data_IF_878557217784
#
_entry.id   IF_878557217784
#
_cell.length_a   1.000
_cell.length_b   1.000
_cell.length_c   1.000
_cell.angle_alpha   90.00
_cell.angle_beta   90.00
_cell.angle_gamma   90.00
#
_symmetry.space_group_name_H-M   'P 1'
#
loop_
_entity.id
_entity.type
_entity.pdbx_description
1 polymer ?
#
# COMPACT_ATOMS: atom_id res chain seq x y z
N UNK A 1 15.69 17.75 -49.54
CA UNK A 1 16.39 17.83 -48.08
C UNK A 1 15.92 17.12 -46.69
N UNK A 2 16.46 16.82 -46.03
CA UNK A 2 16.02 15.44 -45.24
C UNK A 2 16.39 17.07 -44.06
N UNK A 3 14.95 16.53 -43.23
CA UNK A 3 15.00 17.15 -41.28
C UNK A 3 15.51 15.73 -40.71
N UNK A 4 16.69 15.69 -40.30
CA UNK A 4 17.42 14.87 -39.21
C UNK A 4 16.53 14.90 -37.81
N UNK A 5 16.54 13.76 -37.47
CA UNK A 5 15.57 13.48 -36.30
C UNK A 5 16.84 14.19 -35.09
N UNK A 6 16.70 14.48 -34.06
CA UNK A 6 17.29 15.08 -33.09
C UNK A 6 17.29 13.65 -32.26
N UNK A 7 18.41 13.32 -31.38
CA UNK A 7 18.68 12.34 -30.42
C UNK A 7 18.16 12.53 -28.80
N UNK A 8 16.93 12.65 -27.88
CA UNK A 8 17.24 12.73 -26.78
C UNK A 8 15.96 12.48 -26.21
N UNK A 9 15.67 10.81 -26.60
CA UNK A 9 14.86 10.37 -25.70
C UNK A 9 15.72 9.66 -24.33
N UNK A 10 16.06 10.52 -23.21
CA UNK A 10 16.58 9.43 -21.93
C UNK A 10 15.58 8.80 -21.71
N UNK A 11 16.08 7.19 -22.24
CA UNK A 11 15.12 6.20 -21.51
C UNK A 11 14.78 6.31 -19.78
N UNK A 12 13.84 6.27 -19.50
CA UNK A 12 13.75 6.42 -18.30
C UNK A 12 13.80 4.90 -17.53
N UNK A 13 14.22 4.29 -17.55
CA UNK A 13 14.29 3.42 -17.15
C UNK A 13 13.36 2.58 -15.76
N UNK A 14 12.36 1.65 -16.01
CA UNK A 14 11.51 2.03 -14.80
C UNK A 14 11.98 1.28 -13.23
N UNK A 15 11.06 0.84 -12.32
CA UNK A 15 11.85 0.90 -10.79
C UNK A 15 11.96 -1.10 -11.36
N UNK A 16 10.83 -1.41 -12.59
CA UNK A 16 10.95 -2.82 -12.38
C UNK A 16 12.26 -2.98 -13.39
N UNK A 17 12.39 -2.23 -14.39
CA UNK A 17 13.50 -2.72 -14.78
C UNK A 17 14.95 -2.99 -14.54
N UNK A 18 15.27 -1.87 -13.50
CA UNK A 18 16.15 -1.38 -12.26
C UNK A 18 16.39 -2.88 -11.36
N UNK A 19 14.91 -3.48 -11.28
CA UNK A 19 15.09 -4.51 -10.03
C UNK A 19 15.26 -5.70 -10.64
N UNK A 20 15.24 -5.84 -12.05
CA UNK A 20 15.28 -6.78 -13.28
C UNK A 20 16.56 -7.12 -13.41
N UNK A 21 17.34 -6.01 -13.81
CA UNK A 21 18.78 -6.08 -13.91
C UNK A 21 19.58 -6.42 -12.62
N UNK A 22 19.38 -5.99 -11.60
CA UNK A 22 19.77 -6.51 -9.76
C UNK A 22 19.42 -7.81 -10.13
N UNK A 23 18.77 -9.03 -10.61
CA UNK A 23 18.10 -10.29 -10.39
C UNK A 23 19.28 -11.16 -10.78
N UNK A 24 19.63 -10.46 -11.58
CA UNK A 24 20.89 -11.18 -12.66
C UNK A 24 21.82 -11.75 -11.84
N UNK A 25 22.27 -11.03 -11.00
CA UNK A 25 23.95 -11.41 -10.26
C UNK A 25 23.64 -12.04 -8.97
N UNK A 26 23.36 -13.06 -8.50
CA UNK A 26 23.60 -12.93 -7.17
C UNK A 26 24.78 -13.61 -6.43
N UNK A 27 25.35 -12.68 -5.69
CA UNK A 27 26.76 -13.33 -4.91
C UNK A 27 27.37 -12.03 -3.47
N UNK A 28 26.22 -12.29 -2.65
CA UNK A 28 26.80 -11.34 -1.27
C UNK A 28 25.04 -10.12 -1.47
N UNK A 29 23.86 -10.79 -0.57
CA UNK A 29 22.64 -10.11 -0.62
C UNK A 29 22.72 -9.03 0.03
N UNK A 30 23.40 -8.68 1.01
CA UNK A 30 23.26 -7.52 1.88
C UNK A 30 23.89 -6.41 1.66
N UNK A 31 25.30 -6.37 0.85
CA UNK A 31 25.64 -5.72 0.47
C UNK A 31 25.57 -4.84 -1.25
N UNK A 32 24.59 -5.91 -1.80
CA UNK A 32 24.36 -4.98 -2.91
C UNK A 32 22.85 -4.44 -2.93
N UNK A 33 21.77 -5.58 -2.07
CA UNK A 33 20.70 -4.41 -1.40
C UNK A 33 21.22 -2.68 -1.24
N UNK A 34 21.71 -2.83 -0.11
CA UNK A 34 22.21 -1.13 0.07
C UNK A 34 22.80 -0.24 -0.82
N UNK A 35 23.20 -1.09 -2.11
CA UNK A 35 24.06 -0.28 -3.03
C UNK A 35 22.76 0.41 -3.95
N UNK A 36 21.79 -0.83 -4.48
CA UNK A 36 20.99 -0.57 -4.79
C UNK A 36 19.91 0.40 -4.10
N UNK A 37 19.48 0.54 -2.95
CA UNK A 37 18.82 1.21 -2.56
C UNK A 37 19.61 2.89 -2.93
N UNK A 38 21.21 2.58 -2.66
CA UNK A 38 21.52 3.93 -2.30
C UNK A 38 21.65 4.33 -4.04
N UNK A 39 21.30 3.54 -4.95
CA UNK A 39 21.51 4.05 -6.44
C UNK A 39 19.99 4.46 -6.54
N UNK A 40 19.30 3.67 -6.36
CA UNK A 40 17.90 4.53 -6.49
C UNK A 40 17.82 5.64 -5.74
N UNK A 41 17.89 5.84 -4.32
CA UNK A 41 18.42 7.06 -4.14
C UNK A 41 18.29 8.26 -4.24
N UNK A 42 20.09 8.00 -5.10
CA UNK A 42 20.66 9.02 -6.31
C UNK A 42 20.17 9.16 -7.18
N UNK A 43 19.51 8.51 -7.67
CA UNK A 43 19.00 8.51 -8.89
C UNK A 43 18.05 9.32 -8.79
N UNK A 44 16.85 9.22 -7.94
CA UNK A 44 15.68 9.99 -7.61
C UNK A 44 16.01 11.41 -7.19
N UNK A 45 17.36 11.72 -6.20
CA UNK A 45 17.92 12.82 -6.47
C UNK A 45 18.38 13.96 -7.20
N UNK A 46 18.56 13.32 -8.16
CA UNK A 46 19.78 14.00 -9.42
C UNK A 46 18.35 14.31 -10.60
N UNK A 47 17.48 13.14 -10.67
CA UNK A 47 15.47 13.63 -11.27
C UNK A 47 15.18 15.00 -10.88
N UNK A 48 14.65 15.12 -9.12
CA UNK A 48 14.44 16.14 -8.80
C UNK A 48 15.44 17.50 -9.09
N UNK A 49 16.99 17.46 -9.07
CA UNK A 49 17.65 18.36 -9.31
C UNK A 49 17.57 18.70 -10.77
N UNK A 50 17.27 17.81 -11.62
CA UNK A 50 17.12 17.66 -13.30
C UNK A 50 15.73 18.83 -13.31
N UNK A 51 14.76 17.99 -12.65
CA UNK A 51 13.60 18.60 -12.81
C UNK A 51 13.23 20.30 -12.23
N UNK A 52 13.88 20.55 -11.16
CA UNK A 52 14.15 21.84 -10.36
C UNK A 52 15.11 22.72 -11.69
N UNK A 53 16.19 22.59 -11.96
CA UNK A 53 16.85 22.71 -13.11
C UNK A 53 15.78 23.46 -14.78
N UNK A 54 14.88 22.31 -14.66
CA UNK A 54 13.90 22.64 -16.07
C UNK A 54 12.95 23.51 -15.73
N UNK A 55 12.77 23.04 -14.58
CA UNK A 55 11.25 24.42 -14.21
C UNK A 55 11.60 25.71 -14.31
N UNK A 56 12.90 25.84 -13.18
CA UNK A 56 13.72 27.20 -13.12
C UNK A 56 13.95 27.98 -14.47
N UNK A 57 14.60 26.99 -15.42
CA UNK A 57 14.45 27.62 -16.95
C UNK A 57 13.57 27.79 -17.82
N UNK A 58 11.85 27.08 -17.76
CA UNK A 58 10.72 27.15 -18.15
C UNK A 58 10.59 28.96 -17.22
N UNK A 59 10.19 28.99 -15.95
CA UNK A 59 10.12 30.30 -15.32
C UNK A 59 10.78 31.40 -15.89
N UNK A 60 11.96 31.02 -16.37
CA UNK A 60 12.75 32.32 -16.79
C UNK A 60 12.49 32.63 -18.00
N UNK A 61 12.19 31.33 -18.84
CA UNK A 61 11.61 31.89 -20.11
C UNK A 61 10.34 32.17 -20.29
N UNK A 62 9.28 31.65 -19.63
CA UNK A 62 8.37 32.47 -19.38
C UNK A 62 8.17 34.03 -18.70
N UNK A 63 9.10 34.25 -17.68
CA UNK A 63 9.26 35.37 -17.38
C UNK A 63 9.54 36.69 -18.60
N UNK A 64 10.15 36.00 -19.55
CA UNK A 64 10.64 36.86 -21.12
C UNK A 64 10.21 36.94 -21.85
N UNK A 65 8.33 36.71 -22.01
CA UNK A 65 7.39 36.48 -23.03
C UNK A 65 6.36 36.85 -22.47
N UNK A 66 6.09 37.36 -21.23
CA UNK A 66 4.64 38.48 -20.73
C UNK A 66 4.38 39.65 -20.92
N UNK A 67 3.63 39.73 -22.48
CA UNK A 67 2.80 40.81 -22.93
C UNK A 67 1.21 40.13 -22.38
N UNK A 68 0.22 40.97 -21.88
CA UNK A 68 -0.97 40.42 -20.79
C UNK A 68 -1.98 40.15 -22.19
N UNK A 69 -2.76 39.27 -22.06
CA UNK A 69 -3.79 38.62 -22.54
C UNK A 69 -4.98 38.69 -21.31
N UNK A 70 -5.75 39.26 -22.32
CA UNK A 70 -7.15 39.10 -21.47
C UNK A 70 -8.22 38.08 -21.24
N UNK A 71 -8.59 38.05 -20.21
CA UNK A 71 -9.70 36.92 -19.71
C UNK A 71 -10.75 36.78 -20.57
N UNK A 72 -11.45 35.56 -20.35
CA UNK A 72 -12.80 35.13 -21.46
C UNK A 72 -13.29 34.70 -20.06
N UNK A 73 -14.94 35.21 -19.67
CA UNK A 73 -15.42 34.86 -19.05
C UNK A 73 -16.61 33.67 -18.89
N UNK A 74 -16.39 32.58 -18.89
CA UNK A 74 -17.36 31.26 -19.18
C UNK A 74 -18.63 30.91 -17.94
N UNK A 75 -19.40 30.93 -18.49
CA UNK A 75 -20.98 30.59 -17.73
C UNK A 75 -20.96 29.04 -17.00
N UNK A 76 -21.63 28.92 -16.27
CA UNK A 76 -22.20 27.60 -15.46
C UNK A 76 -23.14 26.61 -16.72
N UNK A 77 -23.42 25.69 -16.86
CA UNK A 77 -24.32 24.76 -17.24
C UNK A 77 -24.40 23.47 -16.07
N UNK A 78 -26.03 23.61 -15.68
CA UNK A 78 -26.17 22.52 -14.99
C UNK A 78 -27.46 21.25 -15.82
N UNK A 79 -27.31 19.64 -15.42
CA UNK A 79 -27.21 18.57 -15.65
C UNK A 79 -28.66 18.34 -16.18
N UNK A 80 -28.61 17.27 -17.61
CA UNK A 80 -29.94 16.72 -17.66
C UNK A 80 -29.72 15.16 -17.56
N UNK A 81 -30.54 14.54 -17.45
CA UNK A 81 -30.76 13.23 -16.95
C UNK A 81 -31.50 11.93 -18.27
N UNK A 82 -30.96 10.80 -18.17
CA UNK A 82 -31.70 9.78 -19.14
C UNK A 82 -31.74 8.47 -18.76
N UNK A 83 -32.76 8.68 -18.39
CA UNK A 83 -33.64 7.06 -18.69
C UNK A 83 -33.08 5.41 -18.85
N UNK A 84 -34.07 4.68 -18.00
CA UNK A 84 -33.65 3.21 -17.91
C UNK A 84 -34.20 2.56 -19.42
N UNK A 85 -33.50 1.26 -19.23
CA UNK A 85 -34.06 -0.12 -19.96
C UNK A 85 -33.33 -1.49 -19.33
N UNK A 86 -34.22 -2.36 -19.14
CA UNK A 86 -34.17 -3.41 -18.33
C UNK A 86 -33.80 -4.90 -19.56
N UNK A 87 -33.68 -5.64 -18.76
CA UNK A 87 -33.63 -6.94 -19.71
C UNK A 87 -33.14 -8.89 -18.71
N UNK A 88 -33.85 -9.62 -19.07
CA UNK A 88 -34.11 -10.44 -17.65
C UNK A 88 -32.77 -11.86 -18.01
N UNK A 89 -32.02 -12.49 -17.63
CA UNK A 89 -32.92 -13.74 -16.57
C UNK A 89 -31.97 -15.14 -16.54
N UNK A 90 -31.57 -15.79 -15.22
CA UNK A 90 -31.70 -17.17 -15.07
C UNK A 90 -30.18 -17.04 -14.02
N UNK A 91 -29.92 -18.34 -13.08
CA UNK A 91 -29.85 -18.32 -11.60
C UNK A 91 -28.41 -18.87 -11.87
N UNK A 92 -27.92 -18.59 -10.17
CA UNK A 92 -26.80 -19.05 -10.33
C UNK A 92 -27.27 -20.04 -8.76
N UNK A 93 -26.24 -21.10 -8.17
CA UNK A 93 -26.73 -22.09 -7.20
C UNK A 93 -25.73 -21.80 -6.09
N UNK A 94 -26.75 -21.97 -4.80
CA UNK A 94 -26.43 -22.10 -3.61
C UNK A 94 -25.60 -22.53 -2.77
N UNK A 95 -24.45 -21.79 -2.48
CA UNK A 95 -22.99 -22.30 -1.45
C UNK A 95 -23.35 -22.05 -0.29
N UNK A 96 -23.64 -22.75 0.67
CA UNK A 96 -23.53 -22.82 1.93
C UNK A 96 -21.86 -23.00 2.20
N UNK A 97 -21.44 -22.51 2.82
CA UNK A 97 -20.03 -23.21 3.81
C UNK A 97 -18.42 -22.22 3.13
N UNK A 98 -18.07 -21.09 4.18
CA UNK A 98 -17.13 -20.74 4.20
C UNK A 98 -16.95 -19.92 5.93
N UNK A 99 -17.59 -21.11 6.97
CA UNK A 99 -17.60 -20.98 8.21
C UNK A 99 -15.87 -20.90 9.03
N UNK A 100 -14.85 -21.81 8.06
CA UNK A 100 -13.40 -22.44 8.34
C UNK A 100 -12.09 -22.01 8.19
N UNK A 101 -12.14 -20.82 7.53
CA UNK A 101 -10.83 -19.75 7.23
C UNK A 101 -10.43 -19.04 8.09
N UNK A 102 -10.93 -18.53 9.27
CA UNK A 102 -10.64 -17.46 10.39
C UNK A 102 -10.32 -17.87 11.75
N UNK A 103 -10.27 -18.76 12.10
CA UNK A 103 -9.50 -18.76 13.20
C UNK A 103 -8.03 -18.38 13.81
N UNK A 104 -6.99 -18.59 12.37
CA UNK A 104 -5.74 -17.69 12.64
C UNK A 104 -5.11 -16.51 13.25
N UNK A 105 -6.37 -15.58 12.56
CA UNK A 105 -6.25 -14.53 13.65
C UNK A 105 -7.39 -13.85 14.26
N UNK A 106 -7.75 -14.58 15.35
CA UNK A 106 -8.52 -14.14 16.47
C UNK A 106 -7.41 -13.29 17.78
N UNK A 107 -8.03 -12.66 18.39
CA UNK A 107 -8.09 -12.21 19.98
C UNK A 107 -7.15 -13.25 20.45
N UNK A 108 -7.59 -13.76 20.86
CA UNK A 108 -7.38 -15.13 22.19
C UNK A 108 -6.01 -15.91 21.75
N UNK A 109 -5.71 -16.15 20.03
CA UNK A 109 -4.47 -16.39 19.69
C UNK A 109 -3.24 -15.54 19.33
N UNK A 110 -3.63 -14.04 19.89
CA UNK A 110 -2.29 -13.01 19.92
C UNK A 110 -2.21 -12.94 21.62
N UNK A 111 -3.38 -13.36 22.29
CA UNK A 111 -2.87 -12.78 23.71
C UNK A 111 -2.33 -14.33 24.95
N UNK A 112 -2.75 -15.66 23.95
CA UNK A 112 -1.43 -16.63 24.51
C UNK A 112 -0.79 -16.85 23.24
N UNK A 113 0.24 -17.00 23.21
CA UNK A 113 1.63 -17.18 22.72
C UNK A 113 1.25 -17.93 21.86
N UNK A 114 1.35 -17.67 20.32
CA UNK A 114 0.60 -18.73 18.94
C UNK A 114 0.99 -20.26 19.24
N UNK A 115 0.13 -20.76 20.10
CA UNK A 115 1.04 -22.61 20.33
C UNK A 115 1.30 -22.82 18.68
N UNK A 116 2.39 -23.09 18.98
CA UNK A 116 3.50 -23.57 17.91
C UNK A 116 3.04 -25.13 17.48
N UNK A 117 2.01 -25.55 17.85
CA UNK A 117 1.31 -27.13 17.14
C UNK A 117 -0.06 -26.82 16.16
N UNK A 118 -0.16 -25.97 15.44
CA UNK A 118 -0.66 -25.05 14.40
C UNK A 118 -0.15 -24.22 13.63
N UNK A 119 1.45 -24.10 13.09
CA UNK A 119 1.93 -23.12 11.91
C UNK A 119 0.77 -22.89 11.46
N UNK A 120 0.48 -21.48 11.19
CA UNK A 120 -0.84 -21.09 10.19
C UNK A 120 -0.37 -21.20 8.84
N UNK A 121 -0.46 -22.16 8.16
CA UNK A 121 -0.09 -21.96 7.13
C UNK A 121 -1.55 -21.47 5.72
N UNK A 122 -1.27 -20.49 5.19
CA UNK A 122 -1.33 -20.12 4.22
C UNK A 122 -1.74 -20.85 2.64
N UNK A 123 -2.28 -21.73 3.08
CA UNK A 123 -2.57 -23.23 1.60
C UNK A 123 -2.80 -22.19 0.28
N UNK A 124 -3.80 -21.26 -0.02
CA UNK A 124 -4.04 -20.64 -1.16
C UNK A 124 -2.64 -19.74 -1.58
N UNK A 125 -2.11 -19.57 -0.57
CA UNK A 125 -0.47 -18.39 -0.99
C UNK A 125 0.22 -18.91 -0.92
N UNK A 126 1.42 -19.31 -2.10
CA UNK A 126 2.17 -19.15 -2.12
C UNK A 126 3.52 -18.49 -2.74
N UNK A 127 4.59 -18.60 -2.49
CA UNK A 127 6.11 -18.32 -2.86
C UNK A 127 6.26 -18.40 -4.13
N UNK A 128 7.34 -17.80 -5.00
CA UNK A 128 7.89 -18.27 -6.49
C UNK A 128 8.46 -19.64 -6.00
N UNK A 129 8.95 -20.23 -5.45
CA UNK A 129 9.09 -22.24 -5.70
C UNK A 129 7.83 -22.49 -5.18
N UNK A 130 6.29 -22.02 -5.21
CA UNK A 130 5.60 -22.45 -5.45
C UNK A 130 5.15 -23.18 -3.47
N UNK A 131 5.99 -22.71 -2.71
CA UNK A 131 6.08 -23.18 -0.92
C UNK A 131 4.52 -22.69 -0.64
N UNK A 132 3.84 -23.47 0.30
CA UNK A 132 2.74 -22.42 0.79
C UNK A 132 3.81 -21.40 2.20
N UNK A 133 3.15 -20.27 2.32
CA UNK A 133 3.66 -19.62 2.66
C UNK A 133 3.08 -19.65 4.59
N UNK A 134 3.87 -19.14 5.60
CA UNK A 134 3.37 -19.13 6.88
C UNK A 134 3.36 -18.36 7.55
N UNK A 135 2.21 -18.27 8.51
CA UNK A 135 2.88 -17.22 9.76
C UNK A 135 4.24 -17.19 10.33
N UNK A 136 4.30 -18.05 10.39
CA UNK A 136 5.74 -18.58 10.81
C UNK A 136 6.86 -17.76 10.46
N UNK A 137 6.97 -18.55 9.04
CA UNK A 137 7.97 -17.93 8.15
C UNK A 137 8.55 -16.43 8.22
N UNK A 138 6.82 -15.48 7.85
CA UNK A 138 6.77 -14.30 8.23
C UNK A 138 7.32 -13.61 9.14
N UNK A 139 6.92 -14.04 10.39
CA UNK A 139 7.29 -13.65 11.72
C UNK A 139 9.52 -13.80 11.88
N UNK A 140 9.87 -15.11 11.54
CA UNK A 140 11.19 -15.23 11.62
C UNK A 140 12.26 -13.89 10.56
N UNK A 141 11.22 -13.71 9.54
CA UNK A 141 11.78 -12.86 8.36
C UNK A 141 11.56 -11.52 8.76
N UNK A 142 10.91 -11.39 9.70
CA UNK A 142 10.58 -9.80 9.86
C UNK A 142 11.87 -9.73 11.37
N UNK A 143 11.92 -10.95 12.42
CA UNK A 143 12.83 -10.77 13.41
C UNK A 143 13.82 -10.83 12.63
N UNK A 144 14.48 -11.46 11.07
CA UNK A 144 15.86 -11.35 11.01
C UNK A 144 16.14 -10.04 10.17
N UNK A 145 15.40 -9.17 9.24
CA UNK A 145 15.39 -8.03 9.42
C UNK A 145 15.44 -7.19 10.36
N UNK A 146 14.88 -6.85 11.52
CA UNK A 146 14.71 -6.03 12.45
C UNK A 146 15.89 -5.76 13.08
N UNK A 147 16.14 -4.57 13.48
CA UNK A 147 17.51 -4.20 14.15
C UNK A 147 17.81 -4.13 15.63
N UNK A 148 16.78 -4.57 16.26
CA UNK A 148 16.74 -4.66 17.13
C UNK A 148 15.33 -5.34 18.06
N UNK A 149 15.19 -6.51 18.72
CA UNK A 149 13.80 -6.65 19.43
C UNK A 149 12.43 -5.91 19.75
N UNK A 150 13.02 -4.59 20.06
CA UNK A 150 11.69 -3.89 19.93
C UNK A 150 11.21 -2.94 18.84
N UNK A 151 12.47 -3.02 17.67
CA UNK A 151 11.73 -2.82 16.26
C UNK A 151 11.00 -4.06 15.78
N UNK A 152 11.22 -5.16 15.98
CA UNK A 152 10.49 -6.59 15.68
C UNK A 152 9.34 -6.17 16.31
N UNK A 153 9.24 -6.84 18.01
CA UNK A 153 7.92 -6.32 18.17
C UNK A 153 6.85 -4.84 17.76
N UNK A 154 7.43 -4.00 17.76
CA UNK A 154 6.87 -2.98 17.36
C UNK A 154 6.04 -2.71 15.69
N UNK A 155 6.80 -3.65 15.02
CA UNK A 155 6.58 -3.67 13.47
C UNK A 155 5.74 -4.66 13.85
N UNK A 156 6.22 -5.96 13.75
CA UNK A 156 5.32 -6.96 13.72
C UNK A 156 3.72 -7.40 14.61
N UNK A 157 3.51 -6.54 15.77
CA UNK A 157 2.45 -6.36 16.40
C UNK A 157 1.68 -5.48 15.63
N UNK A 158 2.20 -4.37 14.78
CA UNK A 158 1.32 -3.83 14.02
C UNK A 158 0.76 -4.01 12.79
N UNK A 159 1.92 -4.92 11.99
CA UNK A 159 1.10 -6.06 10.95
C UNK A 159 0.36 -7.28 11.55
N UNK A 160 0.68 -7.47 12.27
CA UNK A 160 -0.39 -8.48 12.79
C UNK A 160 -2.03 -7.85 13.20
N UNK A 161 -1.73 -6.89 13.74
CA UNK A 161 -3.56 -6.29 14.02
C UNK A 161 -4.13 -5.14 12.24
N UNK A 162 -3.20 -4.68 11.43
CA UNK A 162 -3.25 -4.36 10.40
C UNK A 162 -3.49 -6.06 9.22
N UNK A 163 -2.85 -7.08 9.29
CA UNK A 163 -3.67 -8.43 8.17
C UNK A 163 -5.47 -8.69 9.64
N UNK A 164 -5.60 -8.55 10.67
CA UNK A 164 -6.43 -8.76 11.59
C UNK A 164 -7.54 -8.22 10.95
N UNK A 165 -7.27 -6.64 10.86
CA UNK A 165 -8.17 -5.30 10.31
C UNK A 165 -8.37 -5.88 8.70
N UNK A 166 -7.53 -5.87 8.07
CA UNK A 166 -7.29 -6.22 6.48
C UNK A 166 -8.11 -7.44 6.40
N UNK A 167 -8.63 -8.64 7.04
CA UNK A 167 -9.55 -9.76 6.98
C UNK A 167 -10.55 -9.87 7.31
N UNK A 168 -10.95 -8.95 8.19
CA UNK A 168 -12.01 -8.12 8.57
C UNK A 168 -12.80 -7.92 7.96
N UNK A 169 -12.23 -6.32 6.98
CA UNK A 169 -12.93 -5.63 6.22
C UNK A 169 -12.87 -6.68 4.71
N UNK A 170 -12.43 -7.50 4.33
CA UNK A 170 -12.55 -8.44 2.78
C UNK A 170 -13.58 -9.16 3.51
N UNK A 171 -13.66 -10.09 4.61
CA UNK A 171 -14.78 -11.02 4.89
C UNK A 171 -16.32 -9.48 4.64
N UNK A 172 -16.67 -8.77 5.72
CA UNK A 172 -17.30 -7.88 5.75
C UNK A 172 -17.93 -7.51 4.07
N UNK A 173 -16.73 -7.56 3.10
CA UNK A 173 -16.82 -6.67 1.82
C UNK A 173 -17.56 -7.81 1.00
N UNK A 174 -17.04 -8.97 1.29
CA UNK A 174 -17.85 -10.31 0.77
C UNK A 174 -19.06 -10.87 0.81
N UNK A 175 -19.38 -10.24 2.17
CA UNK A 175 -20.79 -10.52 2.58
C UNK A 175 -21.93 -9.53 2.13
N UNK A 176 -21.43 -8.39 2.13
CA UNK A 176 -22.04 -7.52 1.49
C UNK A 176 -22.47 -7.34 0.11
N UNK A 177 -21.27 -7.75 -0.87
CA UNK A 177 -21.39 -8.39 -2.23
C UNK A 177 -22.35 -9.45 -2.66
N UNK A 178 -22.17 -10.44 -1.88
CA UNK A 178 -23.20 -11.80 -1.60
C UNK A 178 -24.55 -11.18 -1.40
N UNK A 179 -24.96 -10.33 -0.15
CA UNK A 179 -26.24 -9.71 -0.26
C UNK A 179 -26.95 -9.16 -1.43
N UNK A 180 -25.85 -8.21 -1.61
CA UNK A 180 -26.05 -7.16 -3.19
C UNK A 180 -26.87 -8.14 -4.27
N UNK A 181 -25.93 -8.89 -4.50
CA UNK A 181 -25.85 -9.77 -5.26
C UNK A 181 -27.18 -10.88 -5.43
N UNK A 182 -27.39 -11.09 -4.75
CA UNK A 182 -29.09 -11.64 -4.22
C UNK A 182 -30.06 -10.55 -4.46
N UNK A 183 -29.94 -9.52 -4.15
CA UNK A 183 -30.91 -8.47 -4.36
C UNK A 183 -30.98 -8.03 -6.04
N UNK A 184 -30.19 -7.90 -7.27
CA UNK A 184 -30.12 -7.72 -7.93
C UNK A 184 -28.51 -7.56 -8.79
N UNK A 185 -28.49 -7.14 -10.05
CA UNK A 185 -27.16 -6.69 -10.77
C UNK A 185 -26.42 -5.72 -9.85
N UNK A 186 -24.84 -6.00 -9.76
CA UNK A 186 -24.01 -5.55 -9.08
C UNK A 186 -23.78 -4.12 -9.71
N UNK A 187 -23.47 -2.49 -8.79
CA UNK A 187 -23.92 -1.32 -9.21
C UNK A 187 -22.38 -1.37 -10.34
N UNK A 188 -22.08 -0.60 -11.32
CA UNK A 188 -21.10 -0.41 -11.96
C UNK A 188 -20.47 0.75 -11.55
N UNK A 189 -18.78 0.99 -11.01
CA UNK A 189 -18.12 -0.10 -11.28
C UNK A 189 -17.70 -0.96 -10.23
N UNK A 190 -18.90 -1.64 -9.47
CA UNK A 190 -18.21 -2.86 -8.84
C UNK A 190 -18.56 -3.86 -9.62
N UNK A 191 -17.42 -4.50 -10.29
CA UNK A 191 -17.68 -6.25 -11.02
C UNK A 191 -18.11 -7.01 -10.08
N UNK A 192 -18.27 -6.61 -8.15
CA UNK A 192 -18.04 -8.00 -7.82
C UNK A 192 -16.87 -8.55 -7.65
N UNK A 193 -15.79 -8.54 -7.95
CA UNK A 193 -14.32 -8.94 -7.40
C UNK A 193 -14.64 -9.74 -5.87
N UNK A 194 -14.64 -10.50 -5.34
CA UNK A 194 -14.24 -10.79 -4.21
C UNK A 194 -12.65 -11.31 -3.69
N UNK A 195 -12.25 -10.76 -2.71
CA UNK A 195 -11.30 -10.73 -2.21
C UNK A 195 -10.35 -11.69 -1.56
N UNK A 196 -9.37 -12.69 -2.05
CA UNK A 196 -8.91 -13.64 -1.06
C UNK A 196 -8.23 -13.22 0.08
N UNK A 197 -9.07 -14.05 1.36
CA UNK A 197 -8.52 -13.53 2.65
C UNK A 197 -7.17 -14.03 3.28
N UNK A 198 -6.78 -14.64 2.42
CA UNK A 198 -5.29 -15.32 3.22
C UNK A 198 -4.37 -14.45 2.11
N UNK A 199 -4.74 -13.94 1.18
CA UNK A 199 -3.47 -12.84 0.65
C UNK A 199 -3.97 -11.80 1.28
N UNK A 200 -5.04 -11.27 1.62
CA UNK A 200 -5.60 -10.21 2.55
C UNK A 200 -4.43 -10.04 3.76
N UNK A 201 -4.62 -11.70 4.74
CA UNK A 201 -3.80 -11.94 5.70
C UNK A 201 -1.96 -11.35 4.94
N UNK A 202 -1.64 -12.34 4.36
CA UNK A 202 -0.06 -12.04 3.96
C UNK A 202 0.06 -10.94 3.85
N UNK A 203 -0.23 -10.09 2.99
CA UNK A 203 -0.22 -8.73 2.78
C UNK A 203 -0.13 -7.85 3.40
N UNK A 204 -1.36 -7.85 4.66
CA UNK A 204 -0.89 -7.53 6.12
C UNK A 204 0.05 -7.33 6.61
N UNK A 205 0.54 -8.49 6.73
CA UNK A 205 1.66 -9.12 7.68
C UNK A 205 3.04 -8.95 7.12
N UNK A 206 3.22 -8.52 5.55
CA UNK A 206 4.31 -8.19 5.05
C UNK A 206 4.81 -6.68 5.02
N UNK A 207 3.45 -5.62 4.72
CA UNK A 207 3.44 -4.70 4.32
C UNK A 207 4.28 -3.39 4.30
N UNK A 208 4.60 -4.05 5.99
CA UNK A 208 5.75 -2.71 6.90
C UNK A 208 7.01 -3.52 6.75
N UNK A 209 7.42 -4.74 6.26
CA UNK A 209 8.47 -5.17 6.49
C UNK A 209 9.31 -4.58 6.16
N UNK A 210 10.60 -3.51 5.44
CA UNK A 210 10.87 -2.75 5.28
C UNK A 210 11.32 -1.43 6.21
N UNK A 211 10.06 -1.24 7.02
CA UNK A 211 10.42 -0.41 8.15
C UNK A 211 11.33 -1.23 9.07
N UNK A 212 12.00 -1.44 9.19
CA UNK A 212 12.88 -2.40 9.96
C UNK A 212 14.01 -1.89 9.15
N UNK A 213 14.28 -0.86 8.33
CA UNK A 213 14.94 -0.68 7.64
C UNK A 213 15.76 1.24 7.68
N UNK A 214 14.71 2.06 7.90
CA UNK A 214 14.22 2.86 8.00
C UNK A 214 14.05 3.67 9.44
N UNK A 215 14.65 2.80 10.59
CA UNK A 215 14.74 3.27 11.20
C UNK A 215 15.51 3.93 11.82
N UNK A 216 15.54 4.73 12.53
CA UNK A 216 16.41 5.98 12.81
C UNK A 216 17.55 5.06 14.27
N UNK A 217 18.69 4.53 13.19
CA UNK A 217 19.90 4.21 14.17
C UNK A 217 20.58 4.97 14.81
N UNK A 218 20.24 5.12 16.33
CA UNK A 218 20.67 5.99 17.22
C UNK A 218 19.90 6.78 18.18
N UNK A 219 19.56 6.54 19.54
CA UNK A 219 20.02 7.48 20.12
C UNK A 219 18.83 8.16 20.67
N UNK A 220 18.07 7.72 22.07
CA UNK A 220 17.76 8.61 22.90
C UNK A 220 16.23 9.36 22.97
N UNK A 221 15.96 10.00 22.10
CA UNK A 221 14.90 11.15 21.61
C UNK A 221 13.73 10.02 21.16
N UNK A 222 13.17 9.90 22.21
CA UNK A 222 11.55 9.25 22.20
C UNK A 222 10.61 9.95 21.58
N UNK A 223 11.11 10.83 20.59
CA UNK A 223 9.73 12.15 20.09
C UNK A 223 9.84 11.41 18.57
N UNK A 224 10.66 10.95 17.82
CA UNK A 224 10.51 10.94 16.52
C UNK A 224 11.28 9.28 15.69
N UNK A 225 10.66 8.45 16.27
CA UNK A 225 11.08 7.06 15.76
C UNK A 225 11.78 6.68 14.73
N UNK A 226 10.96 8.05 13.48
CA UNK A 226 11.37 7.95 12.26
C UNK A 226 11.53 8.90 11.29
N UNK A 227 12.44 9.34 10.26
CA UNK A 227 12.71 10.36 9.57
C UNK A 227 11.55 10.35 8.24
N UNK A 228 10.90 11.68 8.41
CA UNK A 228 9.38 11.99 7.17
C UNK A 228 10.42 11.38 5.81
N UNK A 229 11.28 12.24 5.84
CA UNK A 229 12.13 11.90 4.14
C UNK A 229 12.52 10.35 3.93
N UNK A 230 12.99 9.62 4.95
CA UNK A 230 13.38 8.46 4.77
C UNK A 230 12.30 7.53 5.12
N UNK A 231 10.95 7.79 5.48
CA UNK A 231 9.77 6.98 6.28
C UNK A 231 9.87 6.35 4.81
N UNK A 232 8.95 6.94 3.43
CA UNK A 232 8.69 6.86 2.12
C UNK A 232 9.32 5.80 1.35
N UNK A 233 10.61 5.31 1.50
CA UNK A 233 11.38 4.40 1.13
C UNK A 233 10.93 2.53 1.38
N UNK A 234 10.23 3.09 2.90
CA UNK A 234 9.83 1.28 3.40
C UNK A 234 9.17 0.70 2.41
N UNK A 235 8.60 1.64 1.81
CA UNK A 235 7.83 0.52 0.47
C UNK A 235 8.24 -0.47 -0.07
N UNK A 236 9.80 0.37 -0.66
CA UNK A 236 10.54 -0.33 -1.96
C UNK A 236 11.54 -0.50 -1.08
N UNK A 237 11.73 -0.64 0.16
CA UNK A 237 12.94 -1.70 0.92
C UNK A 237 11.92 -2.76 1.00
N UNK A 238 11.37 -2.58 1.52
CA UNK A 238 9.88 -4.36 1.80
C UNK A 238 9.85 -4.91 0.44
N UNK A 239 9.56 -4.25 -0.65
CA UNK A 239 9.65 -4.90 -1.89
C UNK A 239 10.53 -5.60 -2.27
N UNK A 240 12.09 -5.10 -1.94
CA UNK A 240 13.20 -5.63 -2.51
C UNK A 240 13.30 -7.04 -1.45
N UNK A 241 13.02 -6.92 -0.18
CA UNK A 241 13.46 -8.02 0.70
C UNK A 241 12.46 -8.91 0.53
N UNK A 242 11.47 -9.21 0.30
CA UNK A 242 10.08 -9.85 -0.13
C UNK A 242 10.71 -10.28 -1.42
N UNK A 243 11.64 -9.82 -2.31
CA UNK A 243 11.91 -10.57 -3.53
C UNK A 243 13.31 -11.37 -3.99
N UNK A 244 14.06 -10.91 -2.66
CA UNK A 244 15.41 -11.13 -1.81
C UNK A 244 15.22 -12.72 -1.40
N UNK A 245 13.97 -13.11 -0.63
CA UNK A 245 13.33 -13.87 0.01
C UNK A 245 12.40 -14.86 -1.04
N UNK A 246 12.43 -14.98 -2.01
CA UNK A 246 11.61 -15.91 -2.82
C UNK A 246 9.82 -15.60 -2.50
N UNK A 247 9.53 -14.39 -2.25
CA UNK A 247 8.11 -14.19 -2.14
C UNK A 247 6.75 -14.01 -3.30
N UNK A 248 8.01 -13.62 -4.25
CA UNK A 248 7.45 -12.82 -5.92
C UNK A 248 6.46 -11.74 -5.56
N UNK A 249 6.23 -11.30 -7.09
CA UNK A 249 5.71 -10.14 -7.17
C UNK A 249 4.24 -10.04 -6.30
N UNK A 250 3.56 -11.06 -6.46
CA UNK A 250 1.98 -10.63 -6.15
C UNK A 250 2.12 -10.42 -4.65
N UNK A 251 2.91 -11.13 -3.70
CA UNK A 251 3.79 -10.22 -2.30
C UNK A 251 4.21 -9.24 -1.58
N UNK A 252 5.06 -9.01 -2.96
CA UNK A 252 5.81 -7.93 -2.18
C UNK A 252 5.54 -6.49 -2.91
N UNK A 253 4.47 -6.63 -3.95
CA UNK A 253 3.77 -5.44 -4.42
C UNK A 253 3.03 -5.04 -2.96
N UNK A 254 2.72 -6.28 -1.87
CA UNK A 254 2.27 -5.17 -0.78
C UNK A 254 2.97 -4.14 -0.27
N UNK A 255 4.28 -4.53 0.26
CA UNK A 255 5.13 -3.43 0.56
C UNK A 255 5.39 -2.38 -0.30
N UNK A 256 5.25 -2.57 -1.58
CA UNK A 256 5.86 -1.02 -3.03
C UNK A 256 4.33 -0.51 -2.56
N UNK A 257 3.24 -0.81 -2.82
CA UNK A 257 2.34 -0.07 -2.95
C UNK A 257 0.90 0.64 -2.03
N UNK A 258 1.35 0.06 -0.60
CA UNK A 258 0.74 0.31 0.60
C UNK A 258 0.55 1.89 1.43
N UNK A 259 1.46 2.86 1.03
CA UNK A 259 1.63 3.99 1.60
C UNK A 259 0.48 4.78 0.68
N UNK A 260 -0.11 5.87 1.66
CA UNK A 260 -1.23 6.43 1.77
C UNK A 260 -2.02 5.79 1.83
N UNK A 261 -2.81 6.58 0.40
CA UNK A 261 -3.95 6.28 -0.60
C UNK A 261 -3.70 5.43 -1.76
N UNK A 262 -2.27 5.34 -2.13
CA UNK A 262 -2.09 5.03 -3.26
C UNK A 262 -1.14 6.61 -3.88
N UNK A 263 0.06 6.26 -4.58
CA UNK A 263 0.49 7.51 -4.83
C UNK A 263 0.77 7.10 -6.54
N UNK A 264 0.18 8.36 -7.24
CA UNK A 264 0.35 8.06 -8.71
C UNK A 264 1.40 8.27 -9.21
N UNK A 265 2.47 8.32 -10.11
CA UNK A 265 3.63 8.99 -11.39
C UNK A 265 3.59 10.34 -10.92
N UNK A 266 2.44 10.64 -11.15
CA UNK A 266 2.30 12.58 -11.72
C UNK A 266 1.93 13.18 -9.38
N UNK A 267 2.14 12.29 -9.17
CA UNK A 267 1.91 13.00 -7.39
C UNK A 267 3.26 13.02 -7.32
N UNK A 268 4.04 11.83 -7.67
CA UNK A 268 5.70 11.37 -7.13
C UNK A 268 6.33 12.64 -7.66
N UNK A 269 5.91 12.81 -9.03
CA UNK A 269 6.92 14.01 -9.69
C UNK A 269 6.49 14.92 -9.25
N UNK A 270 5.13 15.87 -9.07
CA UNK A 270 4.60 17.17 -8.80
C UNK A 270 4.69 17.42 -7.72
N UNK A 271 4.82 16.30 -6.48
CA UNK A 271 5.30 16.65 -5.08
C UNK A 271 6.84 16.60 -4.76
N UNK A 272 7.43 16.16 -5.36
CA UNK A 272 8.78 16.34 -5.52
C UNK A 272 9.41 14.84 -4.56
N UNK A 273 8.68 13.79 -4.61
CA UNK A 273 8.59 13.24 -3.41
C UNK A 273 10.04 12.01 -4.12
N UNK A 274 10.78 11.57 -2.54
CA UNK A 274 12.14 11.05 -2.90
C UNK A 274 11.74 9.36 -3.43
N UNK A 275 11.21 9.12 -4.61
CA UNK A 275 10.64 7.90 -5.32
C UNK A 275 11.07 7.97 -6.61
N UNK A 276 11.69 6.50 -7.19
CA UNK A 276 11.77 7.05 -8.94
C UNK A 276 10.05 7.15 -9.02
N UNK A 277 10.31 8.02 -10.41
CA UNK A 277 8.90 8.40 -11.20
C UNK A 277 8.03 7.16 -11.17
N UNK A 278 7.85 6.75 -10.74
CA UNK A 278 6.45 5.58 -11.16
C UNK A 278 4.77 5.67 -10.25
N UNK A 279 4.20 4.45 -10.79
CA UNK A 279 2.53 4.42 -9.76
C UNK A 279 2.85 2.95 -9.37
N UNK A 280 2.57 3.68 -7.62
CA UNK A 280 2.93 3.25 -6.30
C UNK A 280 1.07 2.94 -6.22
N UNK A 281 0.17 2.96 -6.97
CA UNK A 281 -0.80 2.55 -6.56
C UNK A 281 -1.51 1.38 -6.04
N UNK A 282 -2.10 0.70 -5.24
CA UNK A 282 -2.65 -0.63 -5.23
C UNK A 282 -3.23 -1.27 -7.00
N UNK A 283 -2.76 -2.41 -6.99
CA UNK A 283 -2.84 -3.28 -8.22
C UNK A 283 -3.95 -4.15 -7.70
N UNK A 284 -4.08 -4.77 -6.79
CA UNK A 284 -5.46 -5.45 -6.87
C UNK A 284 -6.65 -5.38 -5.59
N UNK A 285 -7.58 -5.68 -5.39
CA UNK A 285 -8.41 -5.60 -4.40
C UNK A 285 -7.74 -5.75 -2.80
N UNK A 286 -7.12 -7.10 -2.69
CA UNK A 286 -6.76 -6.98 -1.71
C UNK A 286 -5.76 -5.97 -1.41
N UNK A 287 -4.25 -5.39 -2.43
CA UNK A 287 -3.78 -4.44 -1.84
C UNK A 287 -4.24 -3.38 -1.11
N UNK A 288 -5.30 -2.64 -2.04
CA UNK A 288 -6.78 -1.76 -1.67
C UNK A 288 -7.01 -2.23 -0.11
N UNK A 289 -7.60 -3.17 -0.03
CA UNK A 289 -7.68 -3.58 1.23
C UNK A 289 -6.74 -3.64 2.67
N UNK A 290 -5.65 -3.99 2.11
CA UNK A 290 -4.34 -3.88 3.27
C UNK A 290 -3.96 -2.35 3.39
N UNK A 291 -3.75 -1.42 2.32
CA UNK A 291 -3.72 -0.09 2.17
C UNK A 291 -4.82 0.80 3.02
N UNK A 292 -5.99 0.41 3.17
CA UNK A 292 -7.15 1.14 4.03
C UNK A 292 -6.86 0.39 5.27
N UNK A 293 -6.69 -0.27 5.65
CA UNK A 293 -6.39 -1.11 6.76
C UNK A 293 -5.19 -0.71 7.74
N UNK A 294 -4.13 -0.69 6.99
CA UNK A 294 -3.08 0.00 7.88
C UNK A 294 -3.58 1.84 8.20
N UNK A 295 -4.08 2.67 7.68
CA UNK A 295 -4.70 3.97 8.26
C UNK A 295 -5.88 3.61 9.70
N UNK A 296 -5.99 2.21 9.78
CA UNK A 296 -6.76 2.69 10.91
C UNK A 296 -5.61 2.08 12.27
N UNK A 297 -4.23 1.82 12.33
CA UNK A 297 -3.50 1.74 13.45
C UNK A 297 -2.11 2.39 12.93
N UNK A 298 -1.36 2.25 14.35
CA UNK A 298 -0.40 3.00 13.94
C UNK A 298 0.79 2.62 15.03
N UNK A 299 2.33 2.69 14.38
CA UNK A 299 3.23 2.91 14.99
C UNK A 299 3.95 3.27 16.05
N UNK A 300 2.97 4.02 16.95
CA UNK A 300 3.35 5.19 17.96
C UNK A 300 3.30 4.43 19.36
N UNK A 301 4.18 5.17 19.85
CA UNK A 301 4.54 4.88 21.70
C UNK A 301 4.06 5.44 22.49
N UNK A 302 2.62 5.51 23.36
CA UNK A 302 2.01 3.80 22.81
C UNK A 302 0.91 3.91 21.10
N UNK A 303 1.10 2.47 20.76
CA UNK A 303 0.42 1.95 19.99
C UNK A 303 -1.24 2.60 20.09
N UNK A 304 -1.90 2.74 19.11
CA UNK A 304 -3.17 2.98 18.88
C UNK A 304 -4.09 2.80 17.72
N UNK A 305 -5.43 2.65 18.18
CA UNK A 305 -5.92 2.75 16.70
C UNK A 305 -6.21 3.80 16.52
N UNK A 306 -7.05 4.01 14.75
CA UNK A 306 -6.78 5.61 14.56
C UNK A 306 -8.39 5.78 14.13
N UNK A 307 -9.07 6.89 14.39
CA UNK A 307 -10.80 6.82 14.38
C UNK A 307 -10.67 7.33 12.99
N UNK A 308 -12.07 7.04 12.12
CA UNK A 308 -12.42 6.99 10.99
C UNK A 308 -11.68 8.50 10.74
N UNK A 309 -12.15 9.85 11.24
CA UNK A 309 -11.87 11.04 11.28
C UNK A 309 -10.64 11.39 11.47
N UNK A 310 -10.07 10.63 11.84
CA UNK A 310 -8.33 11.35 12.15
C UNK A 310 -7.69 10.98 10.96
N UNK A 311 -8.21 9.13 10.33
CA UNK A 311 -7.59 8.43 9.05
C UNK A 311 -7.93 9.47 7.99
N UNK A 312 -9.10 10.01 8.01
CA UNK A 312 -9.87 10.89 6.88
C UNK A 312 -8.92 11.93 6.79
N UNK A 313 -8.50 12.43 7.84
CA UNK A 313 -8.08 14.07 8.36
C UNK A 313 -6.15 13.93 7.72
N UNK A 314 -6.05 12.31 8.21
CA UNK A 314 -4.76 12.48 7.70
C UNK A 314 -4.00 11.94 5.92
N UNK A 315 -5.14 11.56 5.58
CA UNK A 315 -5.10 11.18 4.04
C UNK A 315 -5.07 12.52 3.30
N UNK A 316 -6.38 13.57 3.90
CA UNK A 316 -6.49 15.27 3.33
C UNK A 316 -5.52 16.02 3.63
N UNK A 317 -4.40 15.55 4.76
CA UNK A 317 -3.28 16.56 4.35
C UNK A 317 -2.45 16.27 3.29
N UNK A 318 -2.24 15.58 2.29
CA UNK A 318 -1.64 15.29 0.95
C UNK A 318 -2.58 15.62 -0.36
N UNK A 319 -3.53 16.44 0.11
CA UNK A 319 -4.26 16.91 -0.65
C UNK A 319 -6.06 16.62 -1.24
N UNK A 320 -6.77 17.39 -1.32
CA UNK A 320 -8.45 16.80 -1.72
C UNK A 320 -8.65 15.50 -2.15
N UNK A 321 -7.88 14.82 -3.01
CA UNK A 321 -8.04 14.04 -4.27
C UNK A 321 -7.40 13.10 -3.47
N UNK A 322 -6.75 13.26 -2.04
CA UNK A 322 -6.50 12.20 -1.68
C UNK A 322 -7.58 11.43 -0.03
N UNK A 323 -8.32 12.92 0.59
CA UNK A 323 -9.40 12.89 0.45
C UNK A 323 -10.43 12.60 0.36
N UNK A 324 -10.99 12.53 -1.20
CA UNK A 324 -11.69 11.69 -1.64
C UNK A 324 -11.78 10.40 -2.09
N UNK A 325 -9.99 9.73 -2.07
CA UNK A 325 -9.65 8.15 -2.35
C UNK A 325 -10.26 7.96 -1.66
N UNK A 326 -10.18 8.26 0.18
CA UNK A 326 -10.08 7.82 1.37
C UNK A 326 -12.16 7.88 1.75
N UNK A 327 -12.23 8.43 1.18
CA UNK A 327 -14.15 8.56 0.68
C UNK A 327 -14.74 7.94 0.24
N UNK A 328 -14.27 7.18 -0.90
CA UNK A 328 -14.03 6.16 -1.98
C UNK A 328 -13.95 4.79 -1.03
N UNK A 329 -12.80 4.56 -0.55
CA UNK A 329 -12.59 3.46 0.26
C UNK A 329 -13.71 2.97 1.42
N UNK A 330 -14.02 4.01 2.14
CA UNK A 330 -15.09 4.00 3.23
C UNK A 330 -16.11 3.57 2.63
N UNK A 331 -16.68 4.35 1.96
CA UNK A 331 -17.82 3.69 0.85
C UNK A 331 -17.96 2.26 0.49
N UNK A 332 -16.60 1.82 -0.01
CA UNK A 332 -16.29 0.34 -0.74
C UNK A 332 -16.24 -0.19 0.10
N UNK A 333 -15.60 -0.18 1.46
CA UNK A 333 -15.16 -1.24 1.86
C UNK A 333 -15.88 -1.16 3.61
N UNK A 334 -16.39 0.20 4.11
CA UNK A 334 -17.12 0.18 5.04
C UNK A 334 -15.70 0.70 6.41
N UNK A 335 -16.13 0.68 7.46
CA UNK A 335 -15.34 1.08 8.83
C UNK A 335 -15.12 -0.22 9.59
N UNK A 336 -13.99 -0.43 9.65
CA UNK A 336 -13.36 -1.87 10.43
C UNK A 336 -14.06 -1.15 12.39
N UNK A 337 -14.78 -2.68 13.27
CA UNK A 337 -14.89 -2.23 14.56
C UNK A 337 -13.78 -1.93 15.36
N UNK A 338 -13.61 -0.57 15.55
CA UNK A 338 -12.08 -0.26 15.94
C UNK A 338 -12.43 -0.18 17.83
N UNK A 339 -14.03 -0.30 18.17
CA UNK A 339 -14.37 -0.79 19.32
C UNK A 339 -14.09 -1.77 20.18
N UNK A 340 -14.09 -3.04 18.93
CA UNK A 340 -13.94 -4.47 19.21
C UNK A 340 -12.68 -4.48 19.17
N UNK A 341 -11.91 -4.41 18.49
CA UNK A 341 -10.47 -4.33 18.40
C UNK A 341 -9.61 -3.14 19.49
N UNK A 342 -9.80 -2.35 20.30
CA UNK A 342 -8.85 -1.82 20.90
C UNK A 342 -10.02 -2.31 22.55
N UNK A 343 -10.45 -2.95 22.43
CA UNK A 343 -11.42 -4.02 24.12
C UNK A 343 -10.36 -5.28 23.42
N UNK A 344 -9.99 -5.91 22.23
CA UNK A 344 -9.59 -7.13 22.08
C UNK A 344 -7.84 -6.80 22.48
N UNK A 345 -7.22 -5.73 22.14
CA UNK A 345 -6.14 -5.65 21.56
C UNK A 345 -5.32 -4.30 23.22
N UNK A 346 -6.49 -3.86 24.03
CA UNK A 346 -6.01 -3.01 25.24
C UNK A 346 -5.44 -1.67 24.59
N UNK A 347 -5.96 -1.17 23.46
CA UNK A 347 -5.17 -0.33 22.58
C UNK A 347 -6.41 1.30 22.67
N UNK A 348 -5.93 2.07 23.11
CA UNK A 348 -6.82 2.84 22.88
C UNK A 348 -7.49 3.79 21.37
N UNK A 349 -8.17 4.23 21.01
CA UNK A 349 -8.51 4.62 19.91
C UNK A 349 -8.34 6.31 19.78
N UNK A 350 -7.69 6.80 18.88
CA UNK A 350 -7.01 8.50 18.40
C UNK A 350 -8.06 9.16 17.67
#
# INVERSE_FOLDING_TARGET
MSYASLPGETQHTSAEETAQLVYSSAGTVNKQRSVVMRHIFEAAQRLDASAQKSVASAANEAASVSQPLAQPVAKPLVPQAATEQAAAGSPAPTAEGEQETIEIISADNLKKGIDSSQEGIFERVRDSRGVPVSFAQLGELHHEEAPSEFAYEKIWTHCQIVARIAVSLAANYRERVRKLAQAGPLPQPWNGALPDLEMCAVGGLVHDIGVQHVFLRHGEDAGRLFDRHRYIFHGLEGYLILLENRYGLAIAQFARNHTGVGITRSEVVAQGLPLPPDDYMPKTIEQEIVMYADKFHTKSDPMQFVSLKAARASAARFGLSNATRFDNLVARYGVPDLESLSREYGMSIR
#
